data_IF_216188577287
#
_entry.id   IF_216188577287
#
_cell.length_a   1.000
_cell.length_b   1.000
_cell.length_c   1.000
_cell.angle_alpha   90.00
_cell.angle_beta   90.00
_cell.angle_gamma   90.00
#
_symmetry.space_group_name_H-M   'P 1'
#
loop_
_entity.id
_entity.type
_entity.pdbx_description
1 polymer ?
#
# COMPACT_ATOMS: atom_id res chain seq x y z
N UNK A 1 -0.35 0.43 26.14
CA UNK A 1 -1.24 1.07 25.40
C UNK A 1 -2.43 0.23 24.61
N UNK A 2 -3.09 -0.02 24.80
CA UNK A 2 -4.71 -0.66 24.39
C UNK A 2 -4.24 -0.81 23.05
N UNK A 3 -3.91 -2.02 22.41
CA UNK A 3 -3.74 -2.63 20.95
C UNK A 3 -4.68 -2.16 20.48
N UNK A 4 -6.29 -2.21 20.42
CA UNK A 4 -7.21 -1.11 19.85
C UNK A 4 -6.85 0.29 19.13
N UNK A 5 -6.24 1.26 20.21
CA UNK A 5 -6.27 2.06 19.86
C UNK A 5 -5.19 2.39 18.55
N UNK A 6 -3.94 1.65 18.39
CA UNK A 6 -3.30 1.31 17.47
C UNK A 6 -4.22 0.59 15.57
N UNK A 7 -5.47 -0.12 16.03
CA UNK A 7 -5.45 -0.24 15.46
C UNK A 7 -6.57 0.60 14.57
N UNK A 8 -7.29 1.67 15.20
CA UNK A 8 -8.03 3.20 15.06
C UNK A 8 -7.46 4.08 14.80
N UNK A 9 -6.11 3.64 15.48
CA UNK A 9 -5.22 4.83 14.15
C UNK A 9 -4.87 4.44 12.98
N UNK A 10 -4.43 3.36 12.80
CA UNK A 10 -3.77 3.10 11.04
C UNK A 10 -5.41 3.01 10.74
N UNK A 11 -6.85 2.25 10.87
CA UNK A 11 -7.94 2.64 10.09
C UNK A 11 -7.97 4.05 9.51
N UNK A 12 -7.74 5.35 11.14
CA UNK A 12 -8.03 6.79 10.37
C UNK A 12 -7.15 7.04 9.67
N UNK A 13 -5.86 6.83 9.56
CA UNK A 13 -4.88 7.12 8.68
C UNK A 13 -4.85 6.41 7.23
N UNK A 14 -5.53 5.51 7.02
CA UNK A 14 -5.89 5.16 6.01
C UNK A 14 -6.89 5.64 5.39
N UNK A 15 -7.88 5.80 6.27
CA UNK A 15 -9.40 6.57 5.33
C UNK A 15 -9.02 7.75 5.29
N UNK A 16 -8.24 8.54 5.98
CA UNK A 16 -7.99 10.46 5.55
C UNK A 16 -7.02 10.51 4.30
N UNK A 17 -5.82 9.00 4.30
CA UNK A 17 -5.26 8.68 3.02
C UNK A 17 -5.64 8.93 1.81
N UNK A 18 -6.65 7.94 1.82
CA UNK A 18 -7.69 7.79 0.87
C UNK A 18 -8.50 8.59 0.18
N UNK A 19 -9.16 9.27 1.34
CA UNK A 19 -9.53 10.39 0.40
C UNK A 19 -9.09 11.77 0.18
N UNK A 20 -8.00 11.89 0.91
CA UNK A 20 -7.09 13.02 0.18
C UNK A 20 -6.74 12.50 -1.23
N UNK A 21 -5.81 11.44 -1.23
CA UNK A 21 -6.03 10.56 -2.80
C UNK A 21 -7.23 10.94 -3.73
N UNK A 22 -8.35 11.13 -3.23
CA UNK A 22 -9.67 10.91 -4.35
C UNK A 22 -9.90 13.15 -4.60
N UNK A 23 -9.43 13.24 -3.41
CA UNK A 23 -9.29 15.28 -3.53
C UNK A 23 -8.50 15.38 -4.38
N UNK A 24 -6.70 14.77 -4.46
CA UNK A 24 -6.05 15.25 -5.02
C UNK A 24 -6.39 15.01 -6.95
N UNK A 25 -6.50 13.74 -7.06
CA UNK A 25 -7.05 13.32 -8.50
C UNK A 25 -7.85 14.32 -8.96
N UNK A 26 -9.20 14.84 -8.23
CA UNK A 26 -10.11 15.65 -8.47
C UNK A 26 -9.40 17.86 -9.29
N UNK A 27 -8.60 17.89 -8.20
CA UNK A 27 -7.61 18.92 -8.61
C UNK A 27 -6.27 18.95 -9.61
N UNK A 28 -6.63 17.54 -9.82
CA UNK A 28 -5.03 17.78 -10.72
C UNK A 28 -5.76 17.23 -12.03
N UNK A 29 -4.97 17.92 -13.68
CA UNK A 29 -5.72 17.94 -15.05
C UNK A 29 -5.14 16.60 -15.06
N UNK A 30 -5.84 16.02 -15.89
CA UNK A 30 -6.38 14.71 -16.37
C UNK A 30 -4.54 14.05 -17.12
N UNK A 31 -4.19 14.47 -17.92
CA UNK A 31 -2.52 14.66 -18.18
C UNK A 31 -1.43 14.37 -17.24
N UNK A 32 -1.70 15.22 -16.52
CA UNK A 32 -0.39 14.98 -14.91
C UNK A 32 -0.86 13.85 -14.21
N UNK A 33 -2.13 13.92 -14.03
CA UNK A 33 -2.46 12.26 -13.33
C UNK A 33 -2.15 10.93 -13.98
N UNK A 34 -2.01 11.03 -15.76
CA UNK A 34 -1.80 9.99 -16.21
C UNK A 34 -0.23 9.92 -15.84
N UNK A 35 0.44 10.64 -15.69
CA UNK A 35 2.03 10.59 -15.97
C UNK A 35 2.43 10.67 -14.53
N UNK A 36 2.00 11.12 -13.82
CA UNK A 36 1.78 10.49 -12.64
C UNK A 36 1.75 8.84 -12.17
N UNK A 37 0.65 8.35 -12.78
CA UNK A 37 0.61 6.98 -12.51
C UNK A 37 1.54 6.08 -12.97
N UNK A 38 1.77 6.51 -14.34
CA UNK A 38 2.64 5.77 -15.61
C UNK A 38 4.19 5.47 -14.72
N UNK A 39 4.78 6.32 -13.52
CA UNK A 39 5.76 6.34 -12.74
C UNK A 39 5.32 5.15 -11.60
N UNK A 40 4.49 5.68 -11.08
CA UNK A 40 3.74 4.47 -9.87
C UNK A 40 3.41 3.27 -10.27
N UNK A 41 2.03 3.08 -10.85
CA UNK A 41 1.86 1.85 -11.35
C UNK A 41 1.48 1.99 -13.04
N UNK A 42 1.85 2.03 -13.78
CA UNK A 42 2.07 1.73 -15.19
C UNK A 42 0.89 0.55 -15.60
N UNK A 43 0.15 -0.20 -14.35
CA UNK A 43 -0.57 -1.36 -14.87
C UNK A 43 -2.24 -0.65 -14.99
N UNK A 44 -2.49 0.46 -14.00
CA UNK A 44 -3.24 1.08 -14.21
C UNK A 44 -3.77 1.83 -15.39
N UNK A 45 -2.89 2.20 -16.21
CA UNK A 45 -3.23 3.06 -17.54
C UNK A 45 -3.79 2.32 -18.58
N UNK A 46 -3.04 1.08 -19.00
CA UNK A 46 -3.00 -0.07 -19.76
C UNK A 46 -3.36 -1.65 -19.27
N UNK A 47 -4.34 -2.13 -19.26
CA UNK A 47 -5.21 -2.97 -18.45
C UNK A 47 -4.70 -4.26 -19.54
N UNK A 48 -4.79 -4.33 -20.88
CA UNK A 48 -4.33 -5.28 -21.73
C UNK A 48 -2.88 -5.64 -21.49
N UNK A 49 -1.66 -5.49 -21.24
CA UNK A 49 -0.67 -5.88 -21.20
C UNK A 49 0.04 -5.74 -20.19
N UNK A 50 -0.67 -6.24 -18.97
CA UNK A 50 -0.61 -6.52 -17.62
C UNK A 50 0.92 -7.39 -17.38
N UNK A 51 2.36 -7.06 -17.47
CA UNK A 51 3.20 -7.82 -17.49
C UNK A 51 3.34 -8.27 -15.72
N UNK A 52 3.28 -9.48 -15.05
CA UNK A 52 3.68 -10.15 -13.91
C UNK A 52 4.98 -8.83 -13.60
N UNK A 53 6.10 -8.98 -14.13
CA UNK A 53 7.06 -7.62 -13.70
C UNK A 53 6.57 -6.63 -13.10
N UNK A 54 5.46 -6.03 -14.00
CA UNK A 54 4.87 -4.78 -13.65
C UNK A 54 4.02 -4.90 -12.40
N UNK A 55 3.84 -5.93 -11.71
CA UNK A 55 3.27 -6.43 -10.86
C UNK A 55 3.99 -6.53 -9.39
N UNK A 56 5.08 -7.71 -9.59
CA UNK A 56 5.97 -7.25 -8.87
C UNK A 56 7.04 -6.25 -8.32
N UNK A 57 7.43 -5.69 -9.18
CA UNK A 57 8.34 -4.48 -9.07
C UNK A 57 7.78 -3.25 -7.91
N UNK A 58 6.54 -3.05 -8.14
CA UNK A 58 6.18 -1.64 -7.40
C UNK A 58 5.80 -2.19 -6.10
N UNK A 59 5.58 -3.55 -6.09
CA UNK A 59 5.25 -4.02 -4.83
C UNK A 59 6.39 -4.60 -4.34
N UNK A 60 7.13 -4.93 -4.44
CA UNK A 60 8.77 -4.90 -3.74
C UNK A 60 9.33 -3.58 -3.50
N UNK A 61 8.93 -3.01 -4.31
CA UNK A 61 9.61 -1.30 -4.41
C UNK A 61 9.29 -1.00 -2.62
N UNK A 62 8.05 -0.70 -2.79
CA UNK A 62 7.42 -0.57 -1.20
C UNK A 62 7.70 -1.13 -0.64
N UNK A 63 7.83 -2.24 -0.61
CA UNK A 63 7.83 -3.44 1.16
C UNK A 63 9.27 -2.86 1.48
N UNK A 64 10.62 -2.67 -0.08
CA UNK A 64 11.87 -2.06 0.69
C UNK A 64 12.15 -0.84 0.76
N UNK A 65 11.21 0.10 0.66
CA UNK A 65 11.06 1.58 1.24
C UNK A 65 10.79 1.53 2.53
N UNK A 66 9.45 0.48 2.76
CA UNK A 66 8.98 0.64 4.28
C UNK A 66 9.57 0.07 5.34
N UNK A 67 10.39 -1.22 4.83
CA UNK A 67 11.03 -1.91 5.50
C UNK A 67 12.49 -0.32 5.78
N UNK A 68 13.31 -0.10 4.87
CA UNK A 68 14.53 1.06 4.93
C UNK A 68 14.25 2.04 6.15
N UNK A 69 13.09 2.61 6.15
CA UNK A 69 12.45 3.35 6.98
C UNK A 69 12.10 2.82 8.24
N UNK A 70 11.42 1.93 8.39
CA UNK A 70 11.65 1.04 9.74
C UNK A 70 12.06 0.47 10.18
N UNK A 71 13.56 -0.19 9.55
CA UNK A 71 14.42 -0.23 10.27
C UNK A 71 15.73 0.92 11.52
N UNK A 72 15.27 2.07 10.67
CA UNK A 72 15.85 3.54 11.37
C UNK A 72 14.72 3.68 12.89
N UNK A 73 15.54 4.10 13.86
CA UNK A 73 15.57 4.24 15.08
C UNK A 73 14.50 5.74 15.17
N UNK A 74 14.65 6.57 14.61
CA UNK A 74 14.57 7.95 14.39
C UNK A 74 13.17 8.35 13.44
N UNK A 75 13.31 7.38 12.78
CA UNK A 75 12.78 7.27 11.43
C UNK A 75 11.10 6.42 11.44
N UNK A 76 10.76 5.50 12.06
CA UNK A 76 9.43 5.09 12.61
C UNK A 76 8.44 5.74 12.28
N UNK A 77 8.47 7.13 12.58
CA UNK A 77 7.13 7.47 12.14
C UNK A 77 7.25 7.69 10.93
N UNK A 78 8.07 8.09 10.25
CA UNK A 78 8.35 8.37 8.60
C UNK A 78 8.12 7.11 7.94
N UNK A 79 8.11 5.69 8.03
CA UNK A 79 7.50 4.35 7.53
C UNK A 79 6.04 4.29 7.43
N UNK A 80 5.43 5.14 8.44
CA UNK A 80 4.04 5.27 8.62
C UNK A 80 3.70 6.24 7.53
N UNK A 81 4.49 7.29 7.60
CA UNK A 81 4.05 8.22 6.41
C UNK A 81 4.37 7.76 4.90
N UNK A 82 5.43 7.12 4.88
CA UNK A 82 5.08 6.32 3.23
C UNK A 82 3.96 5.49 2.95
N UNK A 83 3.88 4.55 3.87
CA UNK A 83 2.56 3.87 3.71
C UNK A 83 1.31 4.58 3.52
N UNK A 84 1.01 6.03 4.09
CA UNK A 84 -0.17 7.05 3.65
C UNK A 84 -0.11 7.61 2.69
N UNK A 85 1.38 7.95 1.98
CA UNK A 85 1.70 8.33 0.66
C UNK A 85 1.44 7.13 -0.43
N UNK A 86 1.65 5.81 0.29
CA UNK A 86 0.67 4.73 -1.10
C UNK A 86 -0.66 4.89 -1.11
N UNK A 87 -1.38 4.80 0.10
CA UNK A 87 -2.84 5.37 0.05
C UNK A 87 -3.37 6.66 -0.93
N UNK A 88 -2.74 6.95 -0.13
CA UNK A 88 -3.37 8.42 -1.33
C UNK A 88 -2.86 8.08 -2.82
N UNK A 89 -1.83 7.40 -3.40
CA UNK A 89 -2.25 6.96 -4.52
C UNK A 89 -2.88 5.68 -4.46
N UNK A 90 -3.27 4.93 -4.24
CA UNK A 90 -4.36 3.89 -3.75
C UNK A 90 -5.94 4.76 -4.54
N UNK A 91 -5.88 5.79 -3.68
CA UNK A 91 -7.41 6.60 -3.37
C UNK A 91 -7.69 7.15 -5.28
N UNK A 92 -6.21 7.78 -5.19
CA UNK A 92 -6.00 8.56 -6.53
C UNK A 92 -6.18 7.34 -8.01
N UNK A 93 -5.40 6.39 -7.84
CA UNK A 93 -5.77 5.55 -8.82
C UNK A 93 -7.26 5.14 -8.90
N UNK A 94 -7.67 4.78 -7.63
CA UNK A 94 -9.80 4.24 -7.93
C UNK A 94 -9.94 5.28 -8.38
N UNK A 95 -10.27 6.53 -8.69
CA UNK A 95 -10.71 7.33 -9.42
C UNK A 95 -10.22 7.42 -10.55
N UNK A 96 -9.24 7.49 -10.92
CA UNK A 96 -8.72 7.05 -11.96
C UNK A 96 -9.65 5.79 -12.96
N UNK A 97 -9.48 4.96 -12.40
CA UNK A 97 -10.31 3.56 -13.06
C UNK A 97 -11.82 3.90 -12.75
N UNK A 98 -12.42 4.75 -11.76
CA UNK A 98 -13.41 4.67 -12.00
C UNK A 98 -14.34 5.82 -12.91
N UNK A 99 -13.18 6.84 -13.50
CA UNK A 99 -14.04 8.04 -14.02
C UNK A 99 -13.34 7.74 -15.87
N UNK A 100 -12.43 6.86 -15.65
CA UNK A 100 -11.56 7.07 -17.32
C UNK A 100 -11.38 5.85 -18.01
N UNK A 101 -11.61 4.42 -17.40
CA UNK A 101 -11.89 3.03 -17.51
C UNK A 101 -13.08 2.68 -17.57
N UNK A 102 -13.94 3.54 -17.30
CA UNK A 102 -15.34 2.97 -16.51
C UNK A 102 -15.66 1.11 -16.26
N UNK A 103 -14.97 0.58 -16.05
CA UNK A 103 -14.51 -0.58 -15.43
C UNK A 103 -14.59 -0.85 -13.80
N UNK A 104 -16.06 -0.74 -13.63
CA UNK A 104 -16.37 -1.03 -12.21
C UNK A 104 -16.17 -2.57 -12.02
N UNK A 105 -16.29 -3.78 -12.55
CA UNK A 105 -15.44 -5.18 -12.01
C UNK A 105 -14.10 -4.86 -11.91
N UNK A 106 -12.98 -4.27 -12.90
CA UNK A 106 -11.93 -3.98 -12.40
C UNK A 106 -11.68 -3.90 -11.43
N UNK A 107 -12.24 -2.48 -11.10
CA UNK A 107 -12.02 -1.90 -10.00
C UNK A 107 -12.16 -2.23 -8.75
N UNK A 108 -13.36 -3.10 -9.26
CA UNK A 108 -14.28 -3.64 -7.40
C UNK A 108 -13.76 -5.19 -7.37
N UNK A 109 -13.45 -5.98 -8.39
CA UNK A 109 -12.74 -7.34 -8.25
C UNK A 109 -11.13 -7.58 -7.97
N UNK A 110 -10.62 -6.54 -8.72
CA UNK A 110 -8.96 -6.37 -9.02
C UNK A 110 -8.34 -5.38 -8.04
N UNK A 111 -8.59 -4.47 -8.32
CA UNK A 111 -7.47 -3.13 -8.18
C UNK A 111 -8.24 -3.01 -6.58
N UNK A 112 -9.07 -2.47 -6.07
CA UNK A 112 -9.80 -2.46 -4.75
C UNK A 112 -9.36 -3.34 -3.55
N UNK A 113 -9.88 -4.33 -4.07
CA UNK A 113 -9.74 -5.30 -2.83
C UNK A 113 -8.39 -5.63 -2.39
N UNK A 114 -7.16 -6.07 -3.51
CA UNK A 114 -5.88 -6.27 -3.56
C UNK A 114 -5.10 -5.11 -2.63
N UNK A 115 -5.10 -4.36 -3.25
CA UNK A 115 -4.36 -2.61 -3.17
C UNK A 115 -4.88 -2.31 -1.84
N UNK A 116 -6.30 -2.77 -0.64
CA UNK A 116 -6.58 -2.07 0.19
C UNK A 116 -6.05 -3.28 1.39
N UNK A 117 -5.75 -4.38 1.03
CA UNK A 117 -4.61 -5.54 1.89
C UNK A 117 -3.57 -5.23 2.03
N UNK A 118 -3.15 -4.82 1.02
CA UNK A 118 -1.69 -4.62 0.76
C UNK A 118 -1.15 -3.33 1.66
N UNK A 119 -1.81 -2.45 2.12
CA UNK A 119 -1.99 -1.51 2.67
C UNK A 119 -1.96 -1.79 3.68
N UNK A 120 -2.74 -2.75 4.27
CA UNK A 120 -3.06 -2.85 5.57
C UNK A 120 -1.81 -3.28 6.03
N UNK A 121 -1.13 -4.60 4.90
CA UNK A 121 -0.20 -5.48 5.67
C UNK A 121 1.10 -4.28 5.28
N UNK A 122 1.62 -3.30 4.79
CA UNK A 122 2.30 -2.75 5.12
C UNK A 122 2.26 -1.90 6.51
N UNK A 123 1.22 -1.09 6.58
CA UNK A 123 1.16 -0.76 8.36
C UNK A 123 1.38 -2.12 8.99
N UNK A 124 0.62 -3.30 9.03
CA UNK A 124 1.62 -4.11 9.76
C UNK A 124 3.04 -4.47 10.19
N UNK A 125 3.46 -4.07 8.76
CA UNK A 125 5.09 -4.33 8.49
C UNK A 125 5.86 -3.36 9.51
N UNK A 126 4.94 -1.80 9.09
CA UNK A 126 5.96 -0.77 10.14
C UNK A 126 5.66 -1.30 11.81
N UNK A 127 4.76 -2.48 12.04
CA UNK A 127 4.83 -2.59 13.36
C UNK A 127 5.72 -4.13 13.96
N UNK A 128 6.02 -4.54 12.70
CA UNK A 128 6.90 -5.67 13.13
C UNK A 128 8.56 -5.02 13.92
N UNK A 129 9.26 -3.98 13.80
CA UNK A 129 9.95 -3.55 14.38
C UNK A 129 9.05 -2.34 15.80
N UNK A 130 9.30 -3.09 16.31
CA UNK A 130 8.44 -2.79 17.66
C UNK A 130 9.81 -2.08 18.78
N UNK A 131 9.41 -0.72 19.10
CA UNK A 131 10.66 0.43 20.39
C UNK A 131 9.79 0.12 21.36
N UNK A 132 10.44 -1.23 22.29
CA UNK A 132 9.74 -1.08 23.69
C UNK A 132 10.62 0.03 24.86
N UNK A 133 10.07 0.34 25.20
CA UNK A 133 11.14 1.13 26.12
C UNK A 133 11.02 0.55 27.27
N UNK A 134 12.32 0.10 27.49
CA UNK A 134 12.76 -1.06 29.00
C UNK A 134 13.68 0.00 29.71
N UNK A 135 13.23 0.68 30.41
CA UNK A 135 13.85 2.14 31.46
C UNK A 135 14.76 3.08 30.41
N UNK A 136 15.16 3.68 30.52
CA UNK A 136 15.99 4.85 30.26
C UNK A 136 16.75 4.53 28.64
N UNK A 137 16.63 3.55 28.39
CA UNK A 137 17.40 3.06 27.07
C UNK A 137 16.43 2.28 26.11
N UNK A 138 16.12 2.68 24.86
CA UNK A 138 15.00 2.41 24.04
C UNK A 138 15.15 1.12 23.29
N UNK A 139 15.10 -0.46 23.48
CA UNK A 139 15.42 -1.48 23.24
C UNK A 139 14.71 -1.50 21.15
N UNK A 140 15.19 -2.15 20.70
CA UNK A 140 14.50 -2.49 19.10
C UNK A 140 14.15 -3.82 19.14
N UNK A 141 13.08 -4.53 19.54
CA UNK A 141 12.87 -5.88 19.29
C UNK A 141 12.30 -6.02 17.48
N UNK A 142 12.96 -7.13 17.14
CA UNK A 142 12.72 -7.51 15.96
C UNK A 142 11.67 -8.78 15.98
N UNK A 143 10.41 -8.79 15.42
CA UNK A 143 9.27 -9.55 15.96
C UNK A 143 9.59 -10.68 14.67
N UNK A 144 10.69 -11.82 14.21
CA UNK A 144 10.84 -13.08 13.42
C UNK A 144 9.50 -13.07 13.08
N UNK A 145 8.30 -13.61 13.81
CA UNK A 145 7.48 -14.64 13.72
C UNK A 145 6.76 -13.52 12.63
N UNK A 146 6.39 -12.66 12.99
CA UNK A 146 5.03 -11.55 12.33
C UNK A 146 5.72 -10.86 11.51
N UNK A 147 7.22 -10.77 10.55
CA UNK A 147 7.59 -10.58 9.50
C UNK A 147 7.85 -11.61 8.96
N UNK A 148 8.20 -12.94 8.93
CA UNK A 148 7.60 -14.37 8.12
C UNK A 148 6.25 -14.00 7.55
N UNK A 149 5.50 -14.33 8.89
CA UNK A 149 3.60 -14.31 8.69
C UNK A 149 3.39 -13.06 7.38
N UNK A 150 3.86 -11.76 7.45
CA UNK A 150 3.35 -10.92 6.69
C UNK A 150 4.07 -10.73 5.15
N UNK A 151 5.58 -11.75 5.37
CA UNK A 151 5.99 -11.93 4.04
C UNK A 151 4.82 -12.93 3.53
N UNK A 152 4.75 -13.74 3.82
CA UNK A 152 3.69 -15.47 3.20
C UNK A 152 2.58 -14.85 2.84
N UNK A 153 1.76 -13.92 4.02
CA UNK A 153 0.76 -12.79 3.49
C UNK A 153 0.47 -12.38 2.03
N UNK A 154 1.83 -11.79 1.78
CA UNK A 154 1.86 -10.98 0.73
C UNK A 154 1.81 -11.54 -0.41
N UNK A 155 2.91 -12.91 -0.46
CA UNK A 155 2.87 -13.71 -1.38
C UNK A 155 1.63 -14.41 -1.75
N UNK A 156 1.21 -14.87 -1.05
CA UNK A 156 -0.53 -15.61 -1.09
C UNK A 156 -1.12 -14.63 -2.09
N UNK A 157 -1.25 -12.89 -1.46
CA UNK A 157 -2.19 -11.81 -2.04
C UNK A 157 -1.44 -11.72 -3.38
N UNK A 158 -0.15 -11.70 -3.70
CA UNK A 158 0.34 -11.30 -5.28
C UNK A 158 0.32 -12.53 -6.50
N UNK A 159 0.00 -13.60 -5.61
CA UNK A 159 -0.64 -14.52 -6.18
C UNK A 159 -1.93 -14.44 -6.64
N UNK A 160 -2.47 -14.31 -5.43
CA UNK A 160 -4.11 -13.87 -5.70
C UNK A 160 -4.39 -12.92 -6.98
N UNK A 161 -3.60 -12.11 -7.30
CA UNK A 161 -3.41 -10.82 -7.96
C UNK A 161 -3.16 -10.85 -9.02
N UNK A 162 -2.48 -11.75 -9.37
CA UNK A 162 -1.73 -12.48 -10.83
C UNK A 162 -2.78 -13.15 -11.22
N UNK A 163 -3.91 -14.40 -10.38
CA UNK A 163 -4.56 -14.71 -10.88
C UNK A 163 -5.94 -14.25 -11.22
N UNK A 164 -6.36 -13.43 -9.94
CA UNK A 164 -7.14 -12.02 -10.96
C UNK A 164 -7.03 -11.40 -12.13
N UNK A 165 -6.20 -11.08 -12.52
CA UNK A 165 -5.46 -10.68 -13.82
C UNK A 165 -5.41 -11.46 -14.77
N UNK A 166 -5.10 -12.23 -14.75
CA UNK A 166 -4.92 -13.90 -15.89
C UNK A 166 -6.29 -14.07 -16.30
N UNK A 167 -7.30 -13.91 -15.44
CA UNK A 167 -8.58 -15.21 -15.19
C UNK A 167 -9.56 -14.21 -15.61
N UNK A 168 -9.72 -12.86 -15.06
CA UNK A 168 -11.08 -11.81 -15.05
C UNK A 168 -10.62 -10.50 -16.02
N UNK A 169 -9.28 -10.06 -15.95
CA UNK A 169 -8.60 -9.34 -16.94
C UNK A 169 -8.83 -9.66 -18.45
#
# INVERSE_FOLDING_TARGET
>A
MFRSVLFIQYAVILAISFISGVVCFQVFSLDKSMKLISYVDPRVLDLTDVSIWNTIIPLVAWIVLVLFFATHPYLHVLSKFIVAVKITFFGFSSVFLLTQQESLLVYSIWWFPFQLIYCVLLFVLCSVYTTKKMGPNRKHFFSQRLFVTIIVALTIICAGEIVAISYIL
#
